data_IF_502852292581
#
_entry.id   IF_502852292581
#
_cell.length_a   1.000
_cell.length_b   1.000
_cell.length_c   1.000
_cell.angle_alpha   90.00
_cell.angle_beta   90.00
_cell.angle_gamma   90.00
#
_symmetry.space_group_name_H-M   'P 1'
#
loop_
_entity.id
_entity.type
_entity.pdbx_description
1 polymer ?
#
# COMPACT_ATOMS: atom_id res chain seq x y z
N UNK A 1 22.29 11.29 6.94
CA UNK A 1 20.60 11.11 7.07
C UNK A 1 20.16 13.08 7.62
N UNK A 2 19.78 13.59 6.98
CA UNK A 2 19.26 14.63 7.28
C UNK A 2 18.72 15.33 7.75
N UNK A 3 18.86 16.55 9.07
CA UNK A 3 18.17 16.88 9.90
C UNK A 3 16.68 17.14 9.96
N UNK A 4 16.77 17.73 8.34
CA UNK A 4 14.81 17.70 8.27
C UNK A 4 14.12 16.49 8.34
N UNK A 5 14.98 15.03 7.74
CA UNK A 5 14.26 13.64 7.53
C UNK A 5 14.01 13.28 9.51
N UNK A 6 14.90 13.92 10.34
CA UNK A 6 14.96 13.46 11.27
C UNK A 6 13.29 14.76 12.20
N UNK A 7 13.17 15.67 11.98
CA UNK A 7 12.14 16.32 12.55
C UNK A 7 10.76 16.06 11.82
N UNK A 8 10.89 15.67 10.78
CA UNK A 8 9.48 15.49 10.54
C UNK A 8 9.09 13.57 11.27
N UNK A 9 9.85 13.46 11.17
CA UNK A 9 10.00 11.57 12.24
C UNK A 9 9.48 12.31 13.57
N UNK A 10 10.46 13.03 14.33
CA UNK A 10 9.99 13.23 15.54
C UNK A 10 8.47 13.86 15.52
N UNK A 11 8.06 14.74 14.71
CA UNK A 11 6.45 15.71 14.83
C UNK A 11 5.96 14.51 14.74
N UNK A 12 5.80 13.62 13.74
CA UNK A 12 4.71 12.37 13.49
C UNK A 12 4.77 11.78 14.79
N UNK A 13 5.91 11.58 15.60
CA UNK A 13 5.77 10.99 16.85
C UNK A 13 5.01 11.80 17.78
N UNK A 14 5.38 13.27 18.07
CA UNK A 14 4.67 13.88 18.92
C UNK A 14 3.37 14.00 19.27
N UNK A 15 2.44 13.69 17.91
CA UNK A 15 0.96 13.65 17.58
C UNK A 15 0.41 12.44 17.79
N UNK A 16 0.80 11.55 18.05
CA UNK A 16 0.37 10.25 18.08
C UNK A 16 0.69 9.37 19.49
N UNK A 17 1.78 10.25 19.97
CA UNK A 17 2.19 9.59 21.62
C UNK A 17 1.17 9.99 22.62
N UNK A 18 0.44 9.27 23.21
CA UNK A 18 -0.70 9.31 24.80
C UNK A 18 -1.95 9.19 23.74
N UNK A 19 -2.43 9.85 22.47
CA UNK A 19 -3.98 9.94 21.88
C UNK A 19 -4.37 7.89 21.65
N UNK A 20 -2.91 6.96 21.05
CA UNK A 20 -3.20 5.83 20.98
C UNK A 20 -2.54 4.90 22.03
N UNK A 21 -2.48 5.69 23.09
CA UNK A 21 -2.34 4.44 24.45
C UNK A 21 -3.32 3.90 24.85
N UNK A 22 -3.21 2.43 25.04
CA UNK A 22 -3.80 1.61 25.39
C UNK A 22 -4.75 1.49 24.41
N UNK A 23 -5.55 1.93 23.37
CA UNK A 23 -6.46 1.72 22.38
C UNK A 23 -6.12 0.27 21.28
N UNK A 24 -7.60 -0.70 21.32
CA UNK A 24 -7.30 -1.54 20.80
C UNK A 24 -7.92 -1.43 19.23
N UNK A 25 -6.12 -1.38 18.20
CA UNK A 25 -7.07 -1.26 16.73
C UNK A 25 -7.02 -2.71 16.45
N UNK A 26 -7.69 -2.75 15.78
CA UNK A 26 -7.65 -4.31 15.32
C UNK A 26 -7.12 -3.95 13.29
N UNK A 27 -6.34 -4.99 12.85
CA UNK A 27 -5.83 -4.70 11.66
C UNK A 27 -5.98 -5.91 10.65
N UNK A 28 -7.28 -5.60 10.01
CA UNK A 28 -7.60 -6.64 8.97
C UNK A 28 -6.83 -6.31 7.74
N UNK A 29 -6.04 -7.88 7.62
CA UNK A 29 -5.07 -7.98 6.79
C UNK A 29 -3.63 -7.94 7.19
N UNK A 30 -3.21 -7.35 8.27
CA UNK A 30 -2.22 -6.69 9.08
C UNK A 30 -0.70 -7.39 8.91
N UNK A 31 -0.82 -8.75 8.58
CA UNK A 31 0.40 -9.14 8.63
C UNK A 31 0.75 -8.87 6.63
N UNK A 32 0.14 -8.13 6.20
CA UNK A 32 0.75 -7.83 4.60
C UNK A 32 1.87 -7.01 4.64
N UNK A 33 1.86 -6.38 3.40
CA UNK A 33 2.90 -5.40 3.04
C UNK A 33 3.19 -3.92 3.78
N UNK A 34 1.49 -3.60 3.73
CA UNK A 34 1.11 -2.34 4.05
C UNK A 34 1.34 -2.53 5.65
N UNK A 35 0.44 -3.75 6.14
CA UNK A 35 0.38 -3.50 7.87
C UNK A 35 1.18 -4.08 8.41
N UNK A 36 2.30 -4.24 7.98
CA UNK A 36 3.52 -4.57 9.11
C UNK A 36 4.02 -3.01 9.09
N UNK A 37 3.78 -2.02 8.24
CA UNK A 37 4.40 -0.51 8.58
C UNK A 37 3.18 -0.09 9.51
N UNK A 38 2.12 -0.08 9.29
CA UNK A 38 0.78 0.21 9.86
C UNK A 38 1.06 -0.31 11.52
N UNK A 39 1.50 -1.68 11.25
CA UNK A 39 1.70 -2.17 13.06
C UNK A 39 2.46 -1.49 13.71
N UNK A 40 3.68 -1.51 12.97
CA UNK A 40 4.99 -0.79 13.39
C UNK A 40 4.49 0.82 13.98
N UNK A 41 3.87 1.55 13.61
CA UNK A 41 3.60 2.80 13.65
C UNK A 41 2.98 2.92 14.47
N UNK A 42 1.43 1.77 15.07
CA UNK A 42 0.30 1.65 16.61
C UNK A 42 1.64 1.38 17.32
N UNK A 43 2.19 0.47 17.19
CA UNK A 43 3.34 0.31 18.34
C UNK A 43 3.77 1.26 19.03
N UNK A 44 4.68 1.98 17.95
CA UNK A 44 5.55 2.86 18.43
C UNK A 44 4.35 4.12 19.34
N UNK A 45 3.35 4.08 18.66
CA UNK A 45 2.51 5.37 19.53
C UNK A 45 1.88 4.45 21.04
N UNK A 46 2.33 3.07 21.01
CA UNK A 46 1.28 2.77 22.57
C UNK A 46 0.12 1.95 21.96
N UNK A 47 -0.55 2.16 21.05
CA UNK A 47 -1.51 1.23 21.16
C UNK A 47 -1.52 -0.46 21.06
N UNK A 48 -2.83 -0.77 21.45
CA UNK A 48 -2.48 -2.54 21.65
C UNK A 48 -2.99 -2.93 20.06
N UNK A 49 -2.83 -4.01 19.64
CA UNK A 49 -3.31 -4.55 18.35
C UNK A 49 -3.78 -5.72 18.24
N UNK A 50 -4.70 -5.84 17.37
CA UNK A 50 -5.35 -7.34 17.07
C UNK A 50 -4.89 -7.44 15.13
N UNK A 51 -4.14 -8.80 14.98
CA UNK A 51 -4.02 -8.52 14.13
C UNK A 51 -4.40 -9.62 13.00
N UNK A 52 -5.55 -9.89 12.15
CA UNK A 52 -7.22 -10.86 11.85
C UNK A 52 -6.47 -11.20 10.77
N UNK A 53 -6.19 -12.18 10.15
CA UNK A 53 -5.60 -12.34 8.97
C UNK A 53 -6.07 -13.97 8.47
N UNK A 54 -6.42 -14.70 7.63
CA UNK A 54 -6.54 -16.15 7.10
C UNK A 54 -5.88 -17.07 8.23
N UNK A 55 -4.44 -16.97 7.68
CA UNK A 55 -3.52 -17.71 8.35
C UNK A 55 -2.51 -16.71 9.30
N UNK A 56 -2.99 -16.36 10.96
CA UNK A 56 -2.26 -15.96 11.78
C UNK A 56 -0.53 -16.05 11.85
N UNK A 57 -0.17 -17.45 11.84
CA UNK A 57 1.27 -17.52 11.89
C UNK A 57 1.70 -16.52 10.76
N UNK A 58 1.32 -16.70 9.65
CA UNK A 58 1.92 -15.54 8.69
C UNK A 58 2.52 -14.20 9.35
N UNK A 59 1.76 -13.98 10.56
CA UNK A 59 1.85 -12.45 11.10
C UNK A 59 2.65 -12.47 11.95
N UNK A 60 3.35 -13.50 12.85
CA UNK A 60 4.19 -14.08 13.87
C UNK A 60 5.63 -12.82 14.15
N UNK A 61 6.05 -12.53 12.69
CA UNK A 61 6.80 -11.99 12.56
C UNK A 61 7.01 -10.44 13.70
N UNK A 62 5.56 -10.11 13.71
CA UNK A 62 5.17 -8.27 14.22
C UNK A 62 5.32 -9.11 15.85
N UNK A 63 5.48 -9.82 16.54
CA UNK A 63 5.53 -10.20 17.79
C UNK A 63 6.94 -10.02 18.44
N UNK A 64 7.92 -9.49 17.25
CA UNK A 64 9.25 -8.79 18.18
C UNK A 64 9.44 -7.61 18.01
N UNK A 65 8.44 -6.81 17.32
CA UNK A 65 7.75 -5.14 17.50
C UNK A 65 7.00 -5.02 19.01
N UNK A 66 6.28 -5.42 19.19
CA UNK A 66 5.61 -5.31 20.25
C UNK A 66 6.02 -5.97 21.92
N UNK A 67 5.83 -5.07 22.74
CA UNK A 67 6.11 -5.79 24.29
C UNK A 67 5.03 -6.89 24.68
N UNK A 68 4.95 -7.28 25.88
CA UNK A 68 3.95 -8.37 26.69
C UNK A 68 2.36 -7.77 26.24
N UNK A 69 1.94 -8.77 25.87
CA UNK A 69 0.53 -8.96 25.79
C UNK A 69 0.00 -7.39 24.84
N UNK A 70 1.36 -6.86 24.07
CA UNK A 70 0.53 -5.68 23.34
C UNK A 70 -0.32 -6.04 21.97
N UNK A 71 0.30 -7.25 21.51
CA UNK A 71 -0.63 -7.98 20.02
C UNK A 71 -0.78 -9.09 20.29
N UNK A 72 -2.35 -9.37 19.73
CA UNK A 72 -3.47 -10.31 19.75
C UNK A 72 -3.41 -10.95 18.27
N UNK A 73 -3.45 -12.26 17.85
CA UNK A 73 -3.29 -12.64 16.73
C UNK A 73 -4.60 -13.63 16.48
N UNK A 74 -5.36 -13.35 15.33
CA UNK A 74 -6.85 -13.90 15.17
C UNK A 74 -6.90 -14.50 14.22
N UNK A 75 -7.65 -15.63 13.66
CA UNK A 75 -7.84 -15.78 12.05
C UNK A 75 -9.25 -15.23 11.98
N UNK A 76 -9.29 -14.84 11.03
CA UNK A 76 -10.84 -13.89 10.08
C UNK A 76 -10.17 -13.86 8.90
N UNK A 77 -11.34 -14.31 7.71
CA UNK A 77 -11.21 -14.36 6.53
C UNK A 77 -13.03 -13.15 6.17
N UNK A 78 -12.40 -12.28 5.47
CA UNK A 78 -13.28 -11.09 5.15
C UNK A 78 -14.20 -12.05 4.38
N UNK A 79 -14.58 -13.11 3.77
CA UNK A 79 -15.48 -13.20 2.85
C UNK A 79 -16.69 -13.86 4.31
N UNK A 80 -16.23 -14.16 5.75
CA UNK A 80 -17.01 -14.49 6.44
C UNK A 80 -16.96 -13.87 7.79
N UNK A 81 -18.12 -13.21 7.57
CA UNK A 81 -18.93 -11.90 8.75
C UNK A 81 -18.84 -12.48 10.00
N UNK A 82 -19.34 -13.65 10.13
CA UNK A 82 -18.87 -13.93 11.74
C UNK A 82 -17.41 -14.11 12.02
N UNK A 83 -16.67 -14.29 11.35
CA UNK A 83 -15.06 -14.21 11.63
C UNK A 83 -14.43 -12.58 12.06
N UNK A 84 -15.08 -11.97 10.75
CA UNK A 84 -15.01 -10.41 11.01
C UNK A 84 -15.47 -9.72 12.42
N UNK A 85 -17.00 -10.10 12.85
CA UNK A 85 -17.44 -9.61 13.66
C UNK A 85 -16.35 -9.96 15.30
N UNK A 86 -15.93 -11.45 15.13
CA UNK A 86 -15.43 -11.45 16.52
C UNK A 86 -13.46 -10.83 16.48
N UNK A 87 -13.33 -10.29 15.11
CA UNK A 87 -12.04 -9.82 15.04
C UNK A 87 -12.07 -8.55 15.53
N UNK A 88 -12.98 -8.03 15.05
CA UNK A 88 -13.63 -6.10 15.49
C UNK A 88 -14.34 -5.94 16.92
N UNK A 89 -14.95 -7.05 17.49
CA UNK A 89 -15.34 -6.79 18.83
C UNK A 89 -14.26 -6.22 19.56
N UNK A 90 -14.40 -5.33 20.40
CA UNK A 90 -14.13 -4.46 21.64
C UNK A 90 -12.49 -3.31 21.10
N UNK A 91 -12.82 -3.50 19.57
CA UNK A 91 -11.80 -2.57 18.89
C UNK A 91 -12.42 -1.22 18.96
N UNK A 92 -11.50 -0.37 19.42
CA UNK A 92 -11.64 1.51 19.35
C UNK A 92 -11.15 1.61 17.75
N UNK A 93 -10.66 0.89 17.03
CA UNK A 93 -10.67 1.19 15.75
C UNK A 93 -10.74 -0.13 14.94
N UNK A 94 -10.28 0.49 13.81
CA UNK A 94 -10.45 -0.75 12.89
C UNK A 94 -9.39 -0.38 11.41
N UNK A 95 -8.56 -1.15 10.89
CA UNK A 95 -8.47 -0.66 9.55
C UNK A 95 -8.36 -1.94 8.95
N UNK A 96 -8.88 -1.58 7.58
CA UNK A 96 -8.88 -2.67 6.39
C UNK A 96 -7.96 -2.58 5.48
N UNK A 97 -6.93 -3.26 5.52
CA UNK A 97 -5.77 -3.17 4.66
C UNK A 97 -5.65 -4.54 3.56
N UNK A 98 -7.11 -5.11 3.40
CA UNK A 98 -7.13 -6.12 2.75
C UNK A 98 -7.28 -5.97 1.23
N UNK A 99 -6.72 -6.53 0.46
CA UNK A 99 -6.83 -6.14 -1.30
C UNK A 99 -5.97 -7.10 -1.80
N UNK A 100 -6.61 -7.89 -3.08
CA UNK A 100 -5.95 -8.92 -3.89
C UNK A 100 -5.98 -8.48 -5.33
N UNK A 101 -4.59 -8.87 -5.99
CA UNK A 101 -4.59 -8.64 -7.21
C UNK A 101 -4.99 -9.75 -7.82
N UNK A 102 -5.36 -10.98 -6.94
CA UNK A 102 -5.77 -11.91 -8.07
C UNK A 102 -6.44 -12.99 -6.97
N UNK A 103 -7.48 -14.12 -7.24
CA UNK A 103 -8.81 -14.47 -6.94
C UNK A 103 -10.00 -14.13 -7.52
N UNK A 104 -11.13 -14.10 -6.53
CA UNK A 104 -12.57 -12.99 -6.42
C UNK A 104 -12.20 -11.97 -5.51
N UNK A 105 -12.11 -11.06 -6.55
CA UNK A 105 -12.11 -9.57 -6.54
C UNK A 105 -13.29 -8.83 -5.67
N UNK A 106 -13.94 -9.25 -6.46
CA UNK A 106 -15.92 -8.81 -5.92
C UNK A 106 -16.02 -9.43 -4.37
N UNK A 107 -15.90 -10.80 -4.44
CA UNK A 107 -15.69 -11.26 -2.95
C UNK A 107 -15.00 -10.69 -1.98
N UNK A 108 -14.04 -10.61 -2.24
CA UNK A 108 -12.98 -9.81 -1.23
C UNK A 108 -12.43 -8.65 -0.75
N UNK A 109 -12.82 -7.94 -2.34
CA UNK A 109 -12.56 -5.90 -2.35
C UNK A 109 -13.92 -5.38 -1.79
N UNK A 110 -15.17 -5.65 -2.69
CA UNK A 110 -16.38 -5.47 -2.42
C UNK A 110 -17.25 -6.27 -0.89
N UNK A 111 -17.17 -7.74 -1.25
CA UNK A 111 -17.88 -7.99 -0.18
C UNK A 111 -17.29 -7.82 0.87
N UNK A 112 -16.21 -8.24 0.94
CA UNK A 112 -15.23 -8.17 2.14
C UNK A 112 -15.02 -7.26 3.02
N UNK A 113 -15.15 -5.65 2.04
CA UNK A 113 -15.04 -4.50 2.78
C UNK A 113 -16.61 -4.26 3.17
N UNK A 114 -17.71 -4.37 2.39
CA UNK A 114 -18.83 -4.55 3.22
C UNK A 114 -18.86 -5.03 4.75
N UNK A 115 -19.06 -6.24 4.53
CA UNK A 115 -18.53 -7.28 5.99
C UNK A 115 -17.73 -6.94 6.98
N UNK A 116 -16.33 -5.83 6.94
CA UNK A 116 -15.71 -5.10 7.75
C UNK A 116 -16.41 -3.84 7.81
N UNK A 117 -17.00 -2.71 7.41
CA UNK A 117 -17.66 -2.09 7.42
C UNK A 117 -18.71 -2.18 8.59
N UNK A 118 -19.65 -3.07 8.04
CA UNK A 118 -21.19 -2.89 8.67
C UNK A 118 -20.46 -4.25 10.07
N UNK A 119 -19.80 -4.97 10.17
CA UNK A 119 -19.19 -5.31 11.71
C UNK A 119 -18.66 -4.35 12.81
N UNK A 120 -17.72 -3.57 12.14
CA UNK A 120 -17.48 -2.37 12.86
C UNK A 120 -18.47 -1.17 13.13
N UNK A 121 -19.52 -0.69 12.26
CA UNK A 121 -20.60 -0.35 12.81
C UNK A 121 -21.15 -1.19 14.12
N UNK A 122 -21.41 -2.27 14.19
CA UNK A 122 -22.22 -2.77 15.00
C UNK A 122 -21.79 -3.36 16.13
N UNK A 123 -20.61 -3.06 16.17
CA UNK A 123 -19.39 -3.30 17.43
C UNK A 123 -19.27 -1.86 17.79
N UNK A 124 -19.93 -0.95 17.26
CA UNK A 124 -19.65 0.58 17.73
C UNK A 124 -18.42 1.29 17.70
N UNK A 125 -17.41 0.70 16.88
CA UNK A 125 -15.96 0.95 16.71
C UNK A 125 -16.00 2.93 15.96
N UNK A 126 -15.30 3.61 16.65
CA UNK A 126 -15.07 4.92 16.88
C UNK A 126 -14.50 5.36 15.34
N UNK A 127 -13.60 4.44 15.11
CA UNK A 127 -12.91 5.22 13.30
C UNK A 127 -12.67 3.71 12.87
N UNK A 128 -13.07 3.69 11.56
CA UNK A 128 -12.47 2.83 10.26
C UNK A 128 -11.73 3.69 9.50
N UNK A 129 -11.18 3.11 8.64
CA UNK A 129 -9.66 3.49 7.75
C UNK A 129 -9.76 2.06 6.96
N UNK A 130 -10.71 2.83 5.69
CA UNK A 130 -10.72 1.47 4.41
C UNK A 130 -9.64 2.01 3.40
N UNK A 131 -8.37 0.78 3.10
CA UNK A 131 -7.44 1.23 2.33
C UNK A 131 -8.24 0.69 1.12
N UNK A 132 -8.12 1.52 0.17
CA UNK A 132 -8.62 1.40 -1.18
C UNK A 132 -7.26 1.41 -2.38
N UNK A 133 -7.30 2.24 -3.85
CA UNK A 133 -6.38 2.45 -4.50
C UNK A 133 -6.87 3.73 -5.33
N UNK A 134 -5.54 4.65 -5.68
CA UNK A 134 -6.01 5.38 -6.96
C UNK A 134 -6.59 4.40 -8.05
N UNK A 135 -7.28 5.35 -9.15
CA UNK A 135 -8.18 4.74 -9.55
C UNK A 135 -9.49 3.61 -9.02
N UNK A 136 -9.65 3.49 -7.96
CA UNK A 136 -10.97 2.95 -7.56
C UNK A 136 -12.11 3.94 -8.46
N UNK A 137 -12.91 3.21 -9.04
CA UNK A 137 -13.86 3.52 -9.54
C UNK A 137 -15.19 2.34 -9.87
N UNK A 138 -16.85 2.74 -9.45
CA UNK A 138 -17.09 1.47 -9.80
C UNK A 138 -17.55 0.87 -11.49
N UNK A 139 -17.33 1.98 -12.19
CA UNK A 139 -17.85 2.19 -13.33
C UNK A 139 -16.41 1.54 -14.01
N UNK A 140 -15.08 1.23 -13.72
CA UNK A 140 -13.86 1.03 -14.15
C UNK A 140 -14.09 0.30 -14.97
N UNK A 141 -13.43 0.09 -16.27
CA UNK A 141 -13.09 -1.26 -17.12
C UNK A 141 -12.50 -2.70 -16.34
N UNK A 142 -11.28 -2.02 -15.69
CA UNK A 142 -10.97 -3.28 -14.44
C UNK A 142 -11.34 -3.40 -13.65
N UNK A 143 -11.31 -4.97 -13.33
CA UNK A 143 -12.08 -5.71 -12.58
C UNK A 143 -11.85 -5.50 -10.70
N UNK A 144 -10.70 -4.87 -11.03
CA UNK A 144 -9.34 -4.40 -9.68
C UNK A 144 -10.33 -3.19 -9.28
N UNK A 145 -10.22 -2.04 -10.18
CA UNK A 145 -10.44 -0.56 -10.26
C UNK A 145 -12.18 -1.12 -9.99
N UNK A 146 -12.89 -1.57 -10.21
CA UNK A 146 -14.21 -1.46 -10.14
C UNK A 146 -14.49 -2.11 -8.72
N UNK A 147 -14.18 -3.25 -8.54
CA UNK A 147 -14.53 -4.07 -7.48
C UNK A 147 -13.82 -3.02 -5.84
N UNK A 148 -13.09 -2.07 -6.15
CA UNK A 148 -12.31 -1.09 -4.99
C UNK A 148 -13.29 -0.22 -5.04
N UNK A 149 -13.69 0.66 -6.23
CA UNK A 149 -14.90 1.58 -6.46
C UNK A 149 -16.35 0.80 -5.52
N UNK A 150 -16.57 -0.05 -6.07
CA UNK A 150 -17.91 -0.84 -5.22
C UNK A 150 -17.57 -1.26 -3.89
N UNK A 151 -16.55 -1.26 -3.61
CA UNK A 151 -15.83 -1.70 -2.14
C UNK A 151 -15.74 -0.41 -1.34
N UNK A 152 -15.55 0.45 -1.99
CA UNK A 152 -16.00 2.31 -1.17
C UNK A 152 -16.79 2.76 -1.20
N UNK A 153 -17.85 2.58 -1.91
CA UNK A 153 -19.43 2.55 -2.04
C UNK A 153 -20.11 1.77 -0.71
N UNK A 154 -19.72 0.80 -0.59
CA UNK A 154 -20.31 -0.18 0.42
C UNK A 154 -20.18 0.38 2.17
N UNK A 155 -17.91 0.56 1.86
CA UNK A 155 -17.83 0.60 3.41
C UNK A 155 -18.46 2.23 3.55
N UNK A 156 -18.95 3.00 2.79
CA UNK A 156 -19.41 4.94 3.11
C UNK A 156 -21.03 4.30 3.76
N UNK A 157 -21.47 3.36 2.86
CA UNK A 157 -23.08 3.10 3.06
C UNK A 157 -23.35 2.01 4.36
N UNK A 158 -22.64 1.32 5.10
CA UNK A 158 -22.62 0.95 6.06
C UNK A 158 -21.87 1.84 7.10
N UNK A 159 -21.04 2.32 7.29
CA UNK A 159 -19.77 3.25 8.16
C UNK A 159 -19.86 4.64 7.60
N UNK A 160 -20.36 5.74 7.45
CA UNK A 160 -20.55 6.87 6.40
C UNK A 160 -19.17 7.57 7.01
N UNK A 161 -18.70 7.64 8.55
CA UNK A 161 -17.37 8.25 8.75
C UNK A 161 -16.57 7.56 8.17
N UNK A 162 -16.15 6.49 7.36
CA UNK A 162 -14.99 5.74 7.17
C UNK A 162 -14.46 6.67 6.46
N UNK A 163 -13.00 6.87 6.98
CA UNK A 163 -11.69 7.25 6.07
C UNK A 163 -11.57 6.39 5.02
N UNK A 164 -11.57 6.94 3.97
CA UNK A 164 -10.98 5.85 2.42
C UNK A 164 -9.73 6.46 1.99
N UNK A 165 -8.26 5.97 2.14
CA UNK A 165 -7.31 6.17 1.80
C UNK A 165 -6.98 5.73 0.42
N UNK A 166 -6.71 5.99 -0.82
CA UNK A 166 -5.95 5.74 -1.98
C UNK A 166 -4.77 5.73 -2.60
N UNK A 167 -4.09 4.98 -2.11
CA UNK A 167 -2.45 5.33 -2.17
C UNK A 167 -2.29 4.96 -3.77
N UNK A 168 -1.32 5.46 -3.94
CA UNK A 168 -0.68 5.12 -5.83
C UNK A 168 -0.03 4.21 -5.20
N UNK A 169 0.89 3.27 -6.45
CA UNK A 169 2.12 2.27 -6.40
C UNK A 169 2.94 2.89 -5.20
N UNK A 170 2.37 1.73 -3.86
CA UNK A 170 3.76 1.89 -2.49
C UNK A 170 4.74 1.49 -3.44
N UNK A 171 6.04 1.61 -2.92
CA UNK A 171 7.28 1.02 -2.47
C UNK A 171 7.73 1.19 -0.81
N UNK A 172 8.47 0.15 -0.75
CA UNK A 172 9.44 -0.32 0.13
C UNK A 172 10.16 -1.49 -0.14
N UNK A 173 10.51 -2.05 1.64
CA UNK A 173 11.53 -2.87 1.39
C UNK A 173 11.29 -4.28 0.99
N UNK A 174 9.66 -4.40 1.29
CA UNK A 174 9.66 -5.77 0.45
C UNK A 174 8.06 -5.86 -0.12
N UNK A 175 8.03 -4.61 -0.81
CA UNK A 175 7.33 -4.14 -1.72
C UNK A 175 7.24 -5.37 -3.17
N UNK A 176 6.24 -5.56 -4.40
CA UNK A 176 6.18 -6.34 -5.40
C UNK A 176 6.88 -5.44 -6.85
N UNK A 177 6.65 -4.26 -6.42
CA UNK A 177 6.73 -3.49 -7.89
C UNK A 177 8.26 -3.21 -8.08
N UNK A 178 8.36 -2.22 -7.52
CA UNK A 178 9.91 -1.68 -7.78
C UNK A 178 11.02 -3.08 -7.71
N UNK A 179 11.13 -4.27 -6.39
CA UNK A 179 11.77 -5.13 -6.35
C UNK A 179 11.69 -6.01 -7.68
N UNK A 180 10.61 -6.32 -8.15
CA UNK A 180 10.15 -7.13 -9.26
C UNK A 180 10.93 -6.48 -10.61
N UNK A 181 11.06 -4.92 -10.84
CA UNK A 181 11.64 -4.41 -11.99
C UNK A 181 13.27 -4.75 -11.23
N UNK A 182 13.77 -4.28 -10.15
CA UNK A 182 15.17 -4.47 -9.82
C UNK A 182 15.43 -5.94 -10.37
N UNK A 183 15.18 -7.05 -9.67
CA UNK A 183 15.06 -8.70 -9.92
C UNK A 183 15.21 -8.68 -11.88
N UNK A 184 14.26 -8.00 -12.27
CA UNK A 184 14.59 -8.21 -13.34
C UNK A 184 15.51 -7.83 -14.50
N UNK A 185 15.97 -6.29 -14.22
CA UNK A 185 16.72 -5.64 -14.25
C UNK A 185 18.56 -6.22 -13.90
N UNK A 186 18.25 -7.10 -12.91
CA UNK A 186 19.62 -7.69 -12.32
C UNK A 186 19.69 -8.93 -13.06
N UNK A 187 19.00 -9.79 -13.68
CA UNK A 187 18.78 -10.92 -14.15
C UNK A 187 19.89 -11.04 -15.43
N UNK A 188 20.39 -11.84 -16.21
CA UNK A 188 21.13 -11.58 -17.39
C UNK A 188 20.65 -10.97 -18.36
N UNK A 189 19.46 -10.54 -18.81
CA UNK A 189 18.71 -10.37 -19.93
C UNK A 189 19.27 -9.29 -20.10
N UNK A 190 19.70 -8.87 -21.58
CA UNK A 190 20.35 -8.02 -21.93
C UNK A 190 19.34 -6.52 -22.70
N UNK A 191 18.21 -7.22 -22.86
CA UNK A 191 17.10 -6.05 -22.76
C UNK A 191 15.86 -5.85 -22.01
N UNK A 192 15.19 -4.58 -21.48
CA UNK A 192 14.03 -5.08 -20.49
C UNK A 192 13.39 -4.15 -21.53
N UNK A 193 12.03 -5.29 -21.28
CA UNK A 193 10.86 -4.48 -22.19
C UNK A 193 10.06 -4.02 -21.41
N UNK A 194 9.75 -2.76 -21.86
CA UNK A 194 8.34 -1.79 -20.97
C UNK A 194 7.51 -1.46 -21.46
N UNK A 195 6.64 -2.15 -20.89
CA UNK A 195 5.08 -1.73 -21.20
C UNK A 195 4.78 -0.13 -21.18
N UNK A 196 3.80 0.29 -21.68
CA UNK A 196 3.10 1.86 -21.52
C UNK A 196 4.09 2.98 -20.66
N UNK A 197 5.26 2.98 -21.60
CA UNK A 197 6.60 3.61 -21.07
C UNK A 197 6.36 5.30 -20.40
N UNK A 198 5.56 5.91 -21.00
CA UNK A 198 4.63 7.38 -20.76
C UNK A 198 3.63 7.45 -19.92
N UNK A 199 3.74 6.15 -19.57
CA UNK A 199 1.91 6.30 -18.32
C UNK A 199 2.64 7.15 -16.96
N UNK A 200 1.81 7.57 -16.34
CA UNK A 200 2.66 8.53 -15.27
C UNK A 200 2.13 7.61 -14.08
N UNK A 201 3.21 7.87 -13.06
CA UNK A 201 2.76 7.07 -11.60
C UNK A 201 3.17 8.18 -10.61
N UNK A 202 3.01 8.19 -9.18
CA UNK A 202 3.47 9.06 -8.38
C UNK A 202 3.14 8.16 -6.98
N UNK A 203 4.99 7.43 -7.26
CA UNK A 203 5.16 6.14 -6.20
C UNK A 203 4.80 6.81 -4.43
N UNK A 204 4.34 5.83 -3.58
CA UNK A 204 4.41 6.46 -2.59
C UNK A 204 4.91 5.91 -1.86
N UNK A 205 5.96 6.08 -0.67
CA UNK A 205 6.91 5.44 0.71
C UNK A 205 5.50 5.00 1.42
N UNK A 206 5.71 3.24 1.32
CA UNK A 206 4.83 2.68 2.40
C UNK A 206 4.72 2.95 3.62
N UNK A 207 5.87 3.50 4.20
CA UNK A 207 5.92 4.22 5.80
C UNK A 207 5.02 5.82 5.81
N UNK A 208 4.95 6.68 4.49
CA UNK A 208 4.22 7.63 4.82
C UNK A 208 2.77 7.38 4.66
N UNK A 209 2.55 6.39 4.07
CA UNK A 209 0.90 5.76 4.18
C UNK A 209 0.38 5.39 5.33
N UNK A 210 1.28 4.61 5.99
CA UNK A 210 1.18 3.65 7.19
C UNK A 210 0.94 5.18 8.78
N UNK A 211 1.67 6.13 8.14
CA UNK A 211 1.62 7.51 9.29
C UNK A 211 0.74 7.93 8.58
N UNK A 212 0.07 8.42 7.58
CA UNK A 212 -1.42 8.73 7.07
C UNK A 212 -2.53 7.92 7.88
N UNK A 213 -2.20 6.38 7.94
CA UNK A 213 -3.41 5.67 8.53
C UNK A 213 -3.42 5.91 9.82
N UNK A 214 -2.63 5.63 10.33
CA UNK A 214 -2.25 5.80 12.36
C UNK A 214 -3.07 7.95 12.27
N UNK A 215 -2.45 8.70 11.70
CA UNK A 215 -2.89 10.02 12.04
C UNK A 215 -4.57 9.93 11.48
N UNK A 216 -4.91 9.73 10.71
CA UNK A 216 -6.35 9.83 10.57
C UNK A 216 -7.45 9.00 11.52
N UNK A 217 -6.71 7.97 12.14
CA UNK A 217 -7.38 7.19 13.75
C UNK A 217 -6.90 8.10 14.57
N UNK A 218 -5.96 9.16 14.70
CA UNK A 218 -5.56 9.31 15.75
C UNK A 218 -6.49 11.01 15.98
N UNK A 219 -6.79 11.19 14.85
CA UNK A 219 -7.44 12.46 14.64
C UNK A 219 -8.77 12.22 13.58
N UNK A 220 -9.69 11.89 14.64
CA UNK A 220 -11.01 11.61 13.46
C UNK A 220 -11.67 12.62 13.01
N UNK A 221 -11.30 13.81 13.61
CA UNK A 221 -12.63 14.88 13.59
C UNK A 221 -11.65 15.45 11.68
N UNK A 222 -10.33 15.60 11.58
CA UNK A 222 -9.91 15.78 9.96
C UNK A 222 -9.84 14.80 9.19
N UNK A 223 -10.37 13.08 9.58
CA UNK A 223 -10.45 12.20 8.87
C UNK A 223 -11.90 11.86 8.30
N UNK A 224 -12.43 11.59 9.34
CA UNK A 224 -13.93 11.23 9.06
C UNK A 224 -14.71 10.97 8.40
N UNK A 225 -15.77 10.30 7.33
CA UNK A 225 -16.48 10.97 6.42
C UNK A 225 -15.16 10.98 4.99
N UNK A 226 -14.11 11.48 4.91
CA UNK A 226 -12.92 11.94 3.93
C UNK A 226 -12.69 10.83 2.85
N UNK A 227 -12.52 10.87 1.74
CA UNK A 227 -11.37 10.38 0.62
C UNK A 227 -10.08 10.81 0.88
N UNK A 228 -8.63 10.50 0.99
CA UNK A 228 -7.63 10.67 0.54
C UNK A 228 -6.72 10.06 -0.39
N UNK A 229 -5.99 10.88 -1.09
CA UNK A 229 -5.07 10.23 -2.36
C UNK A 229 -3.73 10.83 -2.05
N UNK A 230 -2.74 9.15 -1.83
CA UNK A 230 -2.04 9.23 -1.13
C UNK A 230 -0.77 8.66 -2.16
N UNK A 231 0.07 9.95 -2.81
CA UNK A 231 0.72 10.03 -3.76
C UNK A 231 2.30 10.38 -3.26
N UNK A 232 3.25 9.85 -3.36
CA UNK A 232 5.18 10.71 -3.08
C UNK A 232 5.38 11.88 -3.61
N UNK A 233 6.02 12.65 -3.66
CA UNK A 233 6.66 13.57 -3.65
C UNK A 233 6.49 14.47 -5.19
N UNK A 234 7.25 13.27 -6.39
CA UNK A 234 7.65 12.67 -7.45
C UNK A 234 6.38 12.33 -8.45
N UNK A 235 6.26 12.67 -9.45
CA UNK A 235 5.82 12.28 -10.53
C UNK A 235 6.98 11.68 -11.74
N UNK A 236 6.75 9.88 -12.06
CA UNK A 236 7.28 9.54 -13.38
C UNK A 236 6.77 8.88 -13.78
N UNK A 237 7.11 8.82 -15.52
CA UNK A 237 6.24 8.10 -16.12
C UNK A 237 7.49 6.78 -16.00
N UNK A 238 6.72 5.63 -16.54
CA UNK A 238 6.92 3.82 -16.18
C UNK A 238 8.84 3.30 -16.62
N UNK A 239 9.36 4.19 -17.95
CA UNK A 239 10.27 4.31 -18.78
C UNK A 239 11.45 5.09 -17.59
N UNK A 240 10.95 6.20 -17.09
CA UNK A 240 11.70 7.25 -16.53
C UNK A 240 12.02 6.33 -15.07
N UNK A 241 10.72 5.11 -14.38
CA UNK A 241 11.12 4.46 -12.74
C UNK A 241 12.25 3.60 -13.68
N UNK A 242 11.51 2.71 -14.39
CA UNK A 242 12.82 1.48 -14.74
C UNK A 242 14.04 2.00 -15.06
N UNK A 243 14.40 3.18 -15.97
CA UNK A 243 15.94 3.86 -15.76
C UNK A 243 16.52 4.43 -14.73
N UNK A 244 15.71 4.66 -14.22
CA UNK A 244 16.03 5.20 -12.61
C UNK A 244 16.58 4.42 -11.52
N UNK A 245 15.58 2.51 -11.69
CA UNK A 245 16.08 1.25 -10.45
C UNK A 245 17.14 0.91 -11.71
N UNK A 246 17.47 0.78 -12.51
CA UNK A 246 18.74 0.02 -13.75
C UNK A 246 19.93 1.04 -12.96
N UNK A 247 20.14 2.35 -13.01
CA UNK A 247 21.06 3.21 -12.47
C UNK A 247 21.47 2.95 -10.91
N UNK A 248 20.14 3.13 -10.14
CA UNK A 248 19.85 2.87 -8.97
C UNK A 248 21.29 1.50 -7.69
N UNK A 249 20.90 0.17 -9.00
CA UNK A 249 21.66 -1.27 -8.82
C UNK A 249 22.64 -1.46 -9.69
N UNK A 250 22.88 -0.32 -10.53
CA UNK A 250 24.83 -0.26 -11.29
C UNK A 250 24.58 -1.09 -12.22
N UNK A 251 23.23 -0.90 -13.26
CA UNK A 251 23.00 -1.90 -14.47
C UNK A 251 22.67 -0.83 -15.80
N UNK A 252 22.72 -1.00 -16.59
CA UNK A 252 22.53 -0.57 -18.03
C UNK A 252 22.08 -0.71 -18.95
N UNK A 253 20.83 -1.64 -18.86
CA UNK A 253 20.53 -2.70 -19.93
C UNK A 253 19.80 -2.05 -21.10
N UNK A 254 19.53 -2.43 -22.10
CA UNK A 254 18.87 -1.44 -23.53
C UNK A 254 17.86 -1.85 -22.86
N UNK A 255 16.90 -1.20 -22.73
CA UNK A 255 15.39 -0.84 -22.51
C UNK A 255 15.01 -0.65 -23.81
N UNK A 256 13.51 -1.15 -24.02
CA UNK A 256 12.83 -1.46 -25.30
C UNK A 256 11.92 -1.20 -24.98
N UNK A 257 10.85 0.40 -25.37
CA UNK A 257 9.20 0.31 -25.20
C UNK A 257 8.80 -0.05 -26.50
N UNK A 258 7.62 -1.37 -25.59
CA UNK A 258 6.95 -2.37 -26.77
C UNK A 258 5.37 -1.14 -26.89
N UNK A 259 4.96 -1.49 -28.24
CA UNK A 259 4.14 -1.02 -28.52
C UNK A 259 2.56 -1.20 -27.94
N UNK A 260 1.92 -0.22 -27.91
CA UNK A 260 0.56 -0.71 -27.17
C UNK A 260 -0.02 -1.98 -27.70
N UNK A 261 -0.22 -2.64 -29.17
CA UNK A 261 -0.71 -3.98 -29.72
C UNK A 261 -0.06 -4.90 -29.10
N UNK A 262 1.53 -4.92 -29.02
CA UNK A 262 1.78 -6.22 -28.39
C UNK A 262 1.51 -6.04 -27.09
N UNK A 263 1.60 -5.30 -26.35
CA UNK A 263 1.27 -4.84 -24.79
C UNK A 263 -0.47 -5.59 -24.41
N UNK A 264 -1.27 -5.07 -25.55
CA UNK A 264 -2.61 -6.06 -25.87
C UNK A 264 -2.76 -7.04 -25.59
N UNK A 265 -1.94 -7.44 -26.78
CA UNK A 265 -1.62 -9.25 -27.35
C UNK A 265 -1.12 -10.20 -26.23
N UNK A 266 0.15 -9.33 -25.54
CA UNK A 266 1.18 -10.43 -23.91
C UNK A 266 -0.43 -10.66 -22.94
N UNK A 267 -1.21 -9.46 -22.60
CA UNK A 267 -1.95 -9.52 -21.69
C UNK A 267 -3.50 -10.80 -21.81
N UNK A 268 -3.46 -10.81 -22.93
CA UNK A 268 -4.48 -11.87 -23.39
C UNK A 268 -3.78 -13.36 -23.10
N UNK A 269 -3.06 -13.23 -22.87
CA UNK A 269 -1.80 -14.57 -22.24
C UNK A 269 -2.17 -14.70 -21.09
N UNK A 270 -2.61 -13.59 -20.49
CA UNK A 270 -1.85 -13.30 -18.66
C UNK A 270 -2.69 -14.34 -17.76
N UNK A 271 -3.54 -15.57 -18.48
CA UNK A 271 -4.04 -16.21 -17.74
C UNK A 271 -2.70 -17.38 -17.24
N UNK A 272 -2.15 -17.52 -17.96
CA UNK A 272 -0.80 -18.80 -18.45
C UNK A 272 -0.06 -18.61 -16.64
N UNK A 273 0.33 -19.60 -16.16
CA UNK A 273 1.18 -19.46 -15.25
C UNK A 273 3.00 -18.77 -15.55
N UNK A 274 2.89 -17.90 -14.86
CA UNK A 274 4.37 -16.91 -15.05
C UNK A 274 4.19 -15.65 -16.37
N UNK A 275 2.70 -15.82 -16.82
CA UNK A 275 3.04 -14.26 -17.48
C UNK A 275 2.92 -12.96 -17.00
N UNK A 276 3.58 -12.21 -17.81
CA UNK A 276 4.50 -11.33 -17.32
C UNK A 276 2.91 -9.86 -16.99
N UNK A 277 1.87 -9.67 -17.46
CA UNK A 277 0.58 -8.78 -16.98
C UNK A 277 -0.26 -10.00 -17.60
N UNK A 278 -1.44 -9.78 -16.48
CA UNK A 278 -2.78 -9.92 -16.66
C UNK A 278 -3.58 -9.01 -17.41
N UNK A 279 -5.05 -9.26 -18.51
CA UNK A 279 -5.58 -8.54 -18.98
C UNK A 279 -5.97 -7.24 -18.08
N UNK A 280 -6.32 -7.57 -16.52
CA UNK A 280 -6.94 -7.23 -15.73
C UNK A 280 -5.68 -5.41 -15.28
N UNK A 281 -4.54 -6.31 -15.09
CA UNK A 281 -3.29 -4.62 -14.61
C UNK A 281 -2.98 -4.28 -16.42
N UNK A 282 -3.50 -4.82 -17.38
CA UNK A 282 -3.58 -4.30 -18.59
C UNK A 282 -4.08 -3.11 -18.86
N UNK A 283 -5.31 -3.12 -18.18
CA UNK A 283 -6.44 -2.22 -18.09
C UNK A 283 -6.53 -1.11 -17.30
N UNK A 284 -5.48 -1.79 -16.55
CA UNK A 284 -5.10 -0.09 -14.84
C UNK A 284 -3.89 0.75 -15.76
N UNK A 285 -2.77 -0.12 -16.16
CA UNK A 285 -2.16 0.65 -16.68
C UNK A 285 -2.31 1.41 -18.08
N UNK A 286 -3.28 1.91 -18.51
CA UNK A 286 -3.57 2.71 -19.42
C UNK A 286 -4.87 3.99 -18.81
N UNK A 287 -4.34 4.20 -17.77
CA UNK A 287 -4.69 5.59 -16.90
C UNK A 287 -3.72 5.46 -16.45
N UNK A 288 -3.22 7.20 -15.84
CA UNK A 288 -1.87 7.67 -15.10
C UNK A 288 -2.88 7.18 -13.83
N UNK A 289 -1.36 6.61 -12.83
CA UNK A 289 -2.10 6.72 -11.52
C UNK A 289 -0.95 7.50 -10.40
N UNK A 290 -1.24 8.53 -10.35
CA UNK A 290 -1.45 9.88 -9.90
C UNK A 290 -2.59 10.69 -9.02
N UNK A 291 -2.32 11.32 -8.07
CA UNK A 291 -2.77 12.11 -7.40
C UNK A 291 -3.96 13.40 -8.22
N UNK A 292 -5.41 12.79 -7.94
CA UNK A 292 -6.37 14.16 -8.87
C UNK A 292 -6.34 15.25 -8.44
N UNK A 293 -6.24 16.36 -9.33
CA UNK A 293 -6.48 17.68 -8.84
C UNK A 293 -6.90 17.97 -7.79
N UNK A 294 -6.70 18.69 -6.78
CA UNK A 294 -7.79 19.21 -5.32
C UNK A 294 -8.21 17.69 -4.89
N UNK A 295 -7.48 16.78 -4.87
CA UNK A 295 -8.03 15.25 -3.76
C UNK A 295 -7.32 15.95 -2.11
N UNK A 296 -7.58 15.51 -1.13
CA UNK A 296 -7.36 15.52 -0.17
C UNK A 296 -6.02 14.62 -0.32
N UNK A 297 -4.43 15.15 0.21
CA UNK A 297 -3.41 14.06 0.10
C UNK A 297 -2.71 13.93 1.63
N UNK A 298 -1.40 13.63 1.47
CA UNK A 298 -0.84 13.25 2.54
C UNK A 298 -0.53 14.27 3.91
N UNK A 299 -0.68 15.42 3.02
CA UNK A 299 -0.54 16.95 3.34
C UNK A 299 -1.54 17.10 4.69
N UNK A 300 -2.92 16.69 4.15
CA UNK A 300 -3.89 16.99 4.80
C UNK A 300 -3.84 16.22 6.19
N UNK A 301 -3.53 15.37 6.25
CA UNK A 301 -2.92 14.33 7.34
C UNK A 301 -1.40 14.85 8.15
N UNK A 302 -0.77 15.76 7.85
CA UNK A 302 0.32 16.17 8.43
C UNK A 302 1.55 15.33 7.84
N UNK A 303 1.26 14.65 7.10
CA UNK A 303 2.74 14.17 6.41
C UNK A 303 3.39 14.50 4.98
N UNK A 304 4.33 14.50 5.56
CA UNK A 304 5.60 15.17 4.92
C UNK A 304 6.08 13.60 3.72
N UNK A 305 5.39 13.80 2.46
CA UNK A 305 5.91 12.39 1.33
C UNK A 305 7.34 12.86 1.08
N UNK A 306 7.83 11.23 1.45
CA UNK A 306 9.47 10.72 1.58
C UNK A 306 9.67 10.58 0.26
N UNK A 307 10.69 11.08 -0.80
CA UNK A 307 11.05 10.75 -1.81
C UNK A 307 11.40 9.26 -2.34
N UNK A 308 11.56 9.08 -2.95
CA UNK A 308 12.46 7.38 -3.84
C UNK A 308 13.60 7.67 -3.59
N UNK A 309 14.30 8.47 -4.01
CA UNK A 309 15.38 8.53 -3.57
C UNK A 309 16.15 8.40 -2.24
N UNK A 310 15.89 8.53 -1.80
CA UNK A 310 15.79 8.68 0.05
C UNK A 310 15.75 7.72 0.78
N UNK A 311 15.01 6.96 0.37
CA UNK A 311 15.09 5.39 1.18
C UNK A 311 15.25 4.01 -0.16
N UNK A 312 14.85 3.94 -1.27
CA UNK A 312 14.75 2.77 -1.80
C UNK A 312 16.77 2.50 -2.12
N UNK A 313 17.15 3.06 -2.25
CA UNK A 313 18.86 3.13 -2.67
C UNK A 313 19.18 1.65 -1.34
N UNK A 314 18.52 2.11 -0.17
CA UNK A 314 18.82 1.12 0.94
C UNK A 314 18.55 -0.06 0.82
N UNK A 315 17.93 -1.01 0.30
CA UNK A 315 17.71 -2.28 -0.21
C UNK A 315 17.51 -2.23 -1.20
N UNK A 316 17.51 -1.48 -2.61
CA UNK A 316 18.07 -2.05 -3.60
C UNK A 316 19.62 -2.51 -3.95
N UNK A 317 20.62 -2.09 -3.09
CA UNK A 317 21.94 -2.63 -2.90
C UNK A 317 21.98 -4.37 -2.86
N UNK A 318 20.72 -5.09 -2.61
CA UNK A 318 20.46 -6.59 -2.92
C UNK A 318 20.75 -7.01 -4.18
N UNK A 319 20.53 -5.92 -5.27
CA UNK A 319 20.20 -6.28 -6.92
C UNK A 319 21.81 -5.85 -7.39
N UNK A 320 22.77 -4.96 -6.76
CA UNK A 320 23.77 -4.69 -7.24
C UNK A 320 24.98 -6.05 -7.35
N UNK A 321 25.79 -5.88 -8.57
CA UNK A 321 26.88 -6.98 -8.70
C UNK A 321 27.64 -7.72 -7.64
N UNK A 322 27.84 -6.76 -6.75
CA UNK A 322 28.50 -6.74 -5.40
C UNK A 322 27.99 -6.29 -3.99
N UNK A 323 26.97 -6.21 -4.65
CA UNK A 323 25.92 -5.52 -3.24
C UNK A 323 26.23 -4.37 -2.89
N UNK A 324 26.78 -4.03 -1.51
CA UNK A 324 27.10 -2.76 -0.93
C UNK A 324 28.50 -2.14 -1.10
N UNK A 325 29.52 -3.21 -1.97
CA UNK A 325 30.62 -3.15 -2.07
C UNK A 325 31.06 -2.72 -3.74
N UNK A 326 29.29 -2.41 -4.69
CA UNK A 326 29.64 -2.20 -5.95
C UNK A 326 30.10 -0.35 -5.76
N UNK A 327 30.97 -0.29 -6.11
CA UNK A 327 31.12 1.20 -6.62
C UNK A 327 30.44 2.12 -7.41
N UNK A 328 29.47 2.76 -6.89
CA UNK A 328 28.93 3.31 -7.98
C UNK A 328 29.91 4.65 -8.57
N UNK A 329 30.08 4.67 -9.34
CA UNK A 329 31.31 6.03 -10.51
C UNK A 329 29.83 6.68 -10.39
N UNK A 330 29.95 7.55 -9.56
CA UNK A 330 28.91 9.05 -10.03
C UNK A 330 28.94 9.29 -11.04
N UNK A 331 28.34 9.10 -11.94
CA UNK A 331 27.97 9.94 -13.04
C UNK A 331 27.81 11.68 -12.84
N UNK A 332 29.07 12.13 -13.05
CA UNK A 332 29.03 13.73 -13.33
C UNK A 332 27.88 14.56 -14.16
#
# INVERSE_FOLDING_TARGET
MSTRARRGKAAARQWTEGVMKDKLVTLIGGGGFLGRYVAQHLLAAGARLRIAQRDPRGAYFLKTQSGLGQTQFVAADVRRPETIARAVAGADAVVNLVGALKGDFAAIQAGGARHVAEASARAGVAALVHVSAIGADAESPSRYGRTKGEGEAAVRAAFPEATIVRPSIMFGREDGFINRFAAMIASPLPVIPVLRATEKFQPVFVGDVAAAIVAAIADPDKAAGRTFELGGPDIVTMGALIRWIARAIGRTPAIIELPDLIGGLISWGGFLPGAPITRDQWLMLQVDNVVAPGAATLGDLGVTPTPLDTVAPGWLVQYRRHGRFTTTTAAA
#
